data_IF_339191748302
#
_entry.id   IF_339191748302
#
_cell.length_a   1.000
_cell.length_b   1.000
_cell.length_c   1.000
_cell.angle_alpha   90.00
_cell.angle_beta   90.00
_cell.angle_gamma   90.00
#
_symmetry.space_group_name_H-M   'P 1'
#
loop_
_entity.id
_entity.type
_entity.pdbx_description
1 polymer ?
#
# COMPACT_ATOMS: atom_id res chain seq x y z
N UNK A 1 -14.04 16.25 6.31
CA UNK A 1 -14.36 14.98 5.96
C UNK A 1 -12.91 14.82 6.04
N UNK A 2 -12.91 13.57 6.92
CA UNK A 2 -11.31 12.72 7.47
C UNK A 2 -11.16 12.02 6.48
N UNK A 3 -9.86 11.76 5.59
CA UNK A 3 -8.99 10.85 5.17
C UNK A 3 -9.90 10.53 3.96
N UNK A 4 -10.51 11.79 3.19
CA UNK A 4 -11.20 11.00 1.85
C UNK A 4 -9.87 10.75 0.79
N UNK A 5 -10.37 9.72 -0.34
CA UNK A 5 -10.17 10.14 -1.46
C UNK A 5 -10.94 11.58 -2.35
N UNK A 6 -10.07 12.92 -2.87
CA UNK A 6 -10.41 14.06 -3.35
C UNK A 6 -9.93 13.95 -4.85
N UNK A 7 -8.87 13.23 -5.24
CA UNK A 7 -8.63 13.23 -6.84
C UNK A 7 -7.34 11.91 -6.60
N UNK A 8 -7.81 10.93 -7.46
CA UNK A 8 -8.18 9.66 -7.81
C UNK A 8 -5.79 9.65 -8.31
N UNK A 9 -5.68 10.49 -9.41
CA UNK A 9 -4.57 10.79 -9.74
C UNK A 9 -3.60 11.33 -8.70
N UNK A 10 -3.63 12.32 -7.49
CA UNK A 10 -3.04 12.74 -6.99
C UNK A 10 -2.97 11.96 -5.96
N UNK A 11 -4.31 11.63 -5.47
CA UNK A 11 -4.22 10.97 -4.09
C UNK A 11 -3.30 9.13 -4.64
N UNK A 12 -3.39 8.48 -4.85
CA UNK A 12 -2.86 7.51 -5.45
C UNK A 12 -1.26 7.70 -5.88
N UNK A 13 -0.63 8.85 -6.74
CA UNK A 13 0.85 9.14 -6.54
C UNK A 13 0.82 9.95 -4.86
N UNK A 14 0.34 10.12 -4.21
CA UNK A 14 1.18 10.54 -2.85
C UNK A 14 1.11 9.06 -1.80
N UNK A 15 -0.03 8.44 -2.50
CA UNK A 15 0.55 7.21 -1.69
C UNK A 15 1.68 6.40 -1.53
N UNK A 16 2.13 6.45 -2.84
CA UNK A 16 3.47 5.26 -3.15
C UNK A 16 4.59 6.47 -2.62
N UNK A 17 4.71 8.22 -2.13
CA UNK A 17 5.40 8.84 -1.74
C UNK A 17 4.94 8.63 -0.30
N UNK A 18 4.01 8.54 0.63
CA UNK A 18 3.79 8.20 1.56
C UNK A 18 4.94 7.35 2.34
N UNK A 19 4.57 5.86 1.05
CA UNK A 19 5.05 4.94 1.64
C UNK A 19 6.17 4.89 1.39
N UNK A 20 7.52 5.72 0.77
CA UNK A 20 8.65 5.64 0.48
C UNK A 20 9.53 6.88 1.50
N UNK A 21 8.49 7.64 2.24
CA UNK A 21 9.02 8.54 3.07
C UNK A 21 8.85 7.81 4.33
N UNK A 22 7.90 6.91 4.69
CA UNK A 22 8.00 5.97 5.68
C UNK A 22 8.52 5.10 5.79
N UNK A 23 9.79 4.53 4.92
CA UNK A 23 10.42 3.60 5.18
C UNK A 23 9.88 2.21 5.04
N UNK A 24 8.46 2.40 4.02
CA UNK A 24 7.71 0.70 4.03
C UNK A 24 8.39 0.46 2.31
N UNK A 25 8.99 1.25 1.29
CA UNK A 25 9.36 0.85 0.32
C UNK A 25 11.20 1.42 0.15
N UNK A 26 11.87 0.68 -0.77
CA UNK A 26 13.40 1.25 -0.78
C UNK A 26 13.29 2.11 -2.04
N UNK A 27 14.00 2.98 -2.05
CA UNK A 27 14.42 4.01 -3.03
C UNK A 27 14.62 3.56 -4.26
N UNK A 28 14.74 2.81 -4.91
CA UNK A 28 14.29 1.65 -6.05
C UNK A 28 13.23 2.31 -6.52
N UNK A 29 12.56 1.41 -5.49
CA UNK A 29 10.77 1.32 -5.78
C UNK A 29 10.27 2.45 -5.95
N UNK A 30 10.34 3.34 -5.33
CA UNK A 30 9.71 4.94 -5.36
C UNK A 30 10.51 5.42 -6.32
N UNK A 31 11.49 5.49 -6.31
CA UNK A 31 12.34 6.01 -7.92
C UNK A 31 11.34 5.12 -8.99
N UNK A 32 11.16 4.02 -9.32
CA UNK A 32 10.83 3.36 -10.52
C UNK A 32 9.46 3.67 -10.42
N UNK A 33 8.39 4.00 -9.51
CA UNK A 33 6.90 4.58 -9.33
C UNK A 33 6.86 5.85 -10.05
N UNK A 34 7.89 6.54 -9.50
CA UNK A 34 8.00 8.71 -9.80
C UNK A 34 7.95 8.19 -11.22
N UNK A 35 9.07 7.44 -11.92
CA UNK A 35 9.47 7.55 -13.42
C UNK A 35 8.56 6.72 -14.35
N UNK A 36 7.61 5.19 -13.74
CA UNK A 36 7.69 4.87 -14.62
C UNK A 36 6.14 4.52 -15.00
N UNK A 37 5.03 5.55 -13.84
CA UNK A 37 3.91 5.75 -13.95
C UNK A 37 3.34 7.00 -14.06
N UNK A 38 2.49 7.10 -14.83
CA UNK A 38 1.55 8.11 -15.10
C UNK A 38 0.32 7.71 -14.62
N UNK A 39 -0.03 8.22 -13.36
CA UNK A 39 -1.55 8.61 -12.31
C UNK A 39 -2.42 9.41 -12.75
N UNK A 40 -2.37 10.27 -14.09
CA UNK A 40 -3.25 10.88 -14.28
C UNK A 40 -4.35 9.46 -15.26
N UNK A 41 -3.41 8.90 -15.63
CA UNK A 41 -4.32 7.74 -16.11
C UNK A 41 -4.95 6.71 -15.13
N UNK A 42 -4.24 6.42 -14.20
CA UNK A 42 -5.13 5.65 -13.26
C UNK A 42 -6.39 5.79 -13.37
N UNK A 43 -6.86 4.45 -13.36
CA UNK A 43 -8.42 4.87 -13.23
C UNK A 43 -8.60 3.64 -12.01
N UNK A 44 -9.69 3.15 -11.66
CA UNK A 44 -10.42 2.41 -10.44
C UNK A 44 -10.31 0.91 -11.03
N UNK A 45 -10.01 0.83 -12.34
CA UNK A 45 -9.85 -0.33 -12.80
C UNK A 45 -7.90 -1.16 -13.00
N UNK A 46 -7.42 0.02 -13.39
CA UNK A 46 -5.84 0.26 -13.09
C UNK A 46 -5.45 0.01 -14.64
N UNK A 47 -6.45 -0.54 -15.69
CA UNK A 47 -6.18 -0.67 -17.12
C UNK A 47 -5.32 -0.13 -17.95
N UNK A 48 -5.33 1.25 -17.71
CA UNK A 48 -4.20 1.87 -18.17
C UNK A 48 -2.89 2.80 -18.24
N UNK A 49 -2.49 1.82 -17.68
CA UNK A 49 -0.97 1.80 -16.98
C UNK A 49 -0.23 1.17 -17.43
N UNK A 50 1.12 1.42 -17.26
CA UNK A 50 2.25 0.92 -18.49
C UNK A 50 2.52 -0.63 -17.61
N UNK A 51 2.96 -1.44 -18.33
CA UNK A 51 3.39 -2.85 -17.85
C UNK A 51 4.61 -2.01 -16.48
N UNK A 52 5.78 -1.68 -16.77
CA UNK A 52 6.65 -0.89 -16.13
C UNK A 52 6.16 -0.40 -14.83
N UNK A 53 5.12 0.28 -14.87
CA UNK A 53 4.15 0.65 -13.53
C UNK A 53 3.69 -0.02 -13.01
N UNK A 54 2.94 -1.14 -13.44
CA UNK A 54 2.70 -2.62 -12.68
C UNK A 54 3.22 -3.22 -12.28
N UNK A 55 4.46 -3.20 -12.70
CA UNK A 55 5.54 -3.93 -12.03
C UNK A 55 6.45 -3.21 -10.97
N UNK A 56 6.20 -1.61 -10.94
CA UNK A 56 6.65 -1.29 -10.14
C UNK A 56 6.01 -1.42 -8.58
N UNK A 57 4.58 -1.20 -9.05
CA UNK A 57 3.50 -1.42 -7.89
C UNK A 57 3.16 -2.16 -7.58
N UNK A 58 3.38 -3.77 -8.09
CA UNK A 58 3.66 -5.11 -7.15
C UNK A 58 4.84 -4.94 -6.74
N UNK A 59 6.03 -3.95 -6.72
CA UNK A 59 6.93 -4.19 -6.21
C UNK A 59 7.08 -4.06 -4.83
N UNK A 60 6.27 -2.22 -4.92
CA UNK A 60 5.78 -1.69 -3.60
C UNK A 60 4.86 -2.50 -3.10
N UNK A 61 3.97 -3.02 -3.55
CA UNK A 61 3.26 -4.08 -2.62
C UNK A 61 3.76 -5.06 -2.26
N UNK A 62 4.78 -5.68 -2.44
CA UNK A 62 5.46 -6.81 -1.82
C UNK A 62 6.31 -6.17 -0.51
N UNK A 63 7.28 -5.08 -1.24
CA UNK A 63 7.86 -4.71 -0.17
C UNK A 63 7.36 -4.48 1.24
N UNK A 64 5.92 -3.63 1.51
CA UNK A 64 4.78 -3.30 2.59
C UNK A 64 4.84 -4.92 3.07
N UNK A 65 4.15 -5.75 2.50
CA UNK A 65 4.03 -7.31 2.79
C UNK A 65 2.50 -7.29 3.83
N UNK A 66 1.90 -8.61 3.84
CA UNK A 66 1.03 -8.69 4.71
C UNK A 66 1.03 -8.73 5.96
N UNK A 67 1.62 -8.22 6.56
CA UNK A 67 2.26 -7.59 8.39
C UNK A 67 2.41 -6.36 8.65
N UNK A 68 1.48 -5.36 7.38
CA UNK A 68 1.74 -3.86 7.66
C UNK A 68 0.19 -3.78 7.20
N UNK A 69 -0.31 -2.63 8.16
CA UNK A 69 -2.03 -1.78 8.21
C UNK A 69 -2.04 -1.35 7.13
N UNK A 70 -2.18 -0.82 6.10
CA UNK A 70 -2.76 -0.03 4.77
C UNK A 70 -3.41 1.85 5.47
N UNK A 71 -4.28 0.81 6.73
CA UNK A 71 -5.04 2.33 7.13
C UNK A 71 -4.22 2.78 8.60
N UNK A 72 -2.96 2.00 8.94
CA UNK A 72 -2.39 2.36 9.90
C UNK A 72 -1.29 1.68 9.89
N UNK A 73 -0.04 2.36 9.50
CA UNK A 73 1.05 1.57 9.48
C UNK A 73 2.24 1.80 10.56
N UNK A 74 1.83 1.91 11.77
CA UNK A 74 2.83 1.60 12.80
C UNK A 74 2.07 0.83 14.06
N UNK A 75 0.54 -0.35 13.28
CA UNK A 75 -0.20 -0.77 14.44
C UNK A 75 -0.14 -1.86 14.10
N UNK A 76 -0.12 -3.33 15.10
CA UNK A 76 0.04 -4.36 14.42
C UNK A 76 -1.06 -5.08 13.46
N UNK A 77 -1.37 -5.94 12.58
CA UNK A 77 -2.12 -6.47 11.89
C UNK A 77 -2.82 -7.40 13.05
N UNK A 78 -4.30 -7.41 12.58
CA UNK A 78 -5.17 -8.38 13.18
C UNK A 78 -4.48 -9.56 13.28
N UNK A 79 -4.81 -10.40 14.14
CA UNK A 79 -4.16 -11.92 14.35
C UNK A 79 -5.84 -12.72 13.53
N UNK A 80 -5.38 -13.60 12.98
CA UNK A 80 -6.93 -14.67 12.40
C UNK A 80 -7.48 -14.85 13.34
N UNK A 81 -8.96 -15.11 12.92
CA UNK A 81 -10.02 -15.37 13.85
C UNK A 81 -9.72 -16.48 14.98
N UNK A 82 -9.58 -17.55 14.41
CA UNK A 82 -8.91 -18.80 14.94
C UNK A 82 -7.70 -18.34 16.14
N UNK A 83 -6.54 -17.46 15.41
CA UNK A 83 -5.37 -16.99 16.54
C UNK A 83 -6.29 -16.41 17.83
N UNK A 84 -7.33 -15.58 17.38
CA UNK A 84 -7.52 -14.84 18.62
C UNK A 84 -8.75 -15.46 18.91
N UNK A 85 -9.26 -16.32 18.62
CA UNK A 85 -10.34 -17.12 19.93
C UNK A 85 -9.10 -18.28 20.25
N UNK A 86 -8.45 -18.72 20.41
CA UNK A 86 -7.07 -19.68 20.88
C UNK A 86 -6.50 -18.81 22.06
N UNK A 87 -6.24 -17.49 21.54
CA UNK A 87 -5.83 -16.95 22.76
C UNK A 87 -6.35 -16.27 23.86
N UNK A 88 -8.00 -16.49 23.78
CA UNK A 88 -9.00 -15.92 24.39
C UNK A 88 -9.31 -16.84 25.15
N UNK A 89 -9.17 -18.24 24.84
CA UNK A 89 -9.50 -19.54 25.81
C UNK A 89 -8.24 -19.67 26.64
N UNK A 90 -6.79 -19.90 25.37
CA UNK A 90 -6.26 -20.17 26.58
C UNK A 90 -5.62 -19.28 27.99
N UNK A 91 -6.20 -18.14 27.80
CA UNK A 91 -6.39 -17.23 29.09
C UNK A 91 -7.17 -17.72 30.45
N UNK A 92 -7.99 -18.62 30.45
CA UNK A 92 -8.88 -19.46 31.16
C UNK A 92 -8.12 -20.50 31.44
#
# INVERSE_FOLDING_TARGET
IGNPLLNLAVDAAATYEYLWSHGLISEETGFAIKKECDFGKYTDSGDNLSRSCIKAINDAEKEVGDYINEYDVILDVCYPSIVEQELRLRKW
#
